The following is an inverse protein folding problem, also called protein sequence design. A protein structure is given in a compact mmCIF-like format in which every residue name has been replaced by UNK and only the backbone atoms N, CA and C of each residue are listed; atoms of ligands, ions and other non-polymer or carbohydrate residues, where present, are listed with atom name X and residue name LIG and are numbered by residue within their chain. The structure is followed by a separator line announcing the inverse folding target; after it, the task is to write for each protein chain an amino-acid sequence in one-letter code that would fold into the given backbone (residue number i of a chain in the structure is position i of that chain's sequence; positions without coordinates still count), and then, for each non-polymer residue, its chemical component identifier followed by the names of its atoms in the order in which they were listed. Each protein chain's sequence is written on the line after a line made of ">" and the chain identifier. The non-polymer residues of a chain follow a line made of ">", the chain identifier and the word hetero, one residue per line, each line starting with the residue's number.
data_IF_914256160986
#
_entry.id   IF_914256160986
#
_cell.length_a   1.000
_cell.length_b   1.000
_cell.length_c   1.000
_cell.angle_alpha   90.00
_cell.angle_beta   90.00
_cell.angle_gamma   90.00
#
_symmetry.space_group_name_H-M   'P 1'
#
loop_
_entity.id
_entity.type
_entity.pdbx_description
1 polymer ?
#
# COMPACT_ATOMS: atom_id res chain seq x y z
N UNK A 1 58.79 -52.84 -21.41
CA UNK A 1 58.35 -52.39 -22.32
C UNK A 1 56.61 -52.76 -22.88
N UNK A 2 56.06 -51.12 -22.58
CA UNK A 2 56.15 -49.83 -22.13
C UNK A 2 54.99 -49.54 -21.88
N UNK A 3 54.79 -48.23 -21.09
CA UNK A 3 54.50 -47.07 -20.52
C UNK A 3 53.65 -46.31 -22.14
N UNK A 4 52.50 -46.34 -21.52
CA UNK A 4 51.91 -45.18 -22.89
C UNK A 4 50.45 -45.06 -21.56
N UNK A 5 50.44 -43.86 -20.65
CA UNK A 5 50.32 -42.30 -20.75
C UNK A 5 49.29 -41.89 -21.58
N UNK A 6 48.02 -41.85 -21.19
CA UNK A 6 47.12 -40.93 -21.57
C UNK A 6 46.76 -39.74 -20.76
N UNK A 7 46.52 -38.82 -21.33
CA UNK A 7 46.47 -37.56 -20.57
C UNK A 7 45.42 -37.01 -19.92
N UNK A 8 44.80 -36.49 -18.66
CA UNK A 8 44.11 -35.40 -18.42
C UNK A 8 43.21 -34.84 -19.46
N UNK A 9 41.82 -35.05 -18.91
CA UNK A 9 41.11 -33.99 -19.40
C UNK A 9 39.70 -33.79 -18.64
N UNK A 10 39.34 -33.93 -16.83
CA UNK A 10 38.51 -33.95 -16.26
C UNK A 10 38.04 -32.09 -16.68
N UNK A 11 37.30 -31.76 -17.48
CA UNK A 11 36.30 -30.18 -17.42
C UNK A 11 35.89 -30.47 -16.64
N UNK A 12 36.51 -29.38 -15.49
CA UNK A 12 35.73 -28.52 -14.39
C UNK A 12 34.68 -27.95 -15.30
N UNK A 13 33.16 -28.18 -15.16
CA UNK A 13 32.07 -27.18 -15.84
C UNK A 13 31.94 -26.42 -14.28
N UNK A 14 32.68 -25.52 -14.09
CA UNK A 14 32.19 -24.01 -13.47
C UNK A 14 30.80 -24.74 -13.74
N UNK A 15 29.44 -24.70 -13.11
CA UNK A 15 28.18 -24.55 -12.36
C UNK A 15 28.64 -22.38 -12.42
N UNK A 16 28.68 -22.10 -13.21
CA UNK A 16 28.36 -20.47 -13.05
C UNK A 16 26.65 -20.51 -12.07
N UNK A 17 26.92 -20.87 -11.13
CA UNK A 17 25.91 -19.88 -9.96
C UNK A 17 25.69 -18.41 -10.44
N UNK A 18 24.88 -18.01 -11.41
CA UNK A 18 24.96 -16.74 -11.47
C UNK A 18 23.61 -16.36 -10.15
N UNK A 19 24.22 -15.89 -9.07
CA UNK A 19 23.49 -14.87 -7.81
C UNK A 19 22.36 -14.34 -8.89
N UNK A 20 21.79 -14.92 -9.51
CA UNK A 20 19.87 -13.81 -9.83
C UNK A 20 19.65 -13.60 -8.33
N UNK A 21 19.87 -12.56 -8.10
CA UNK A 21 19.20 -11.58 -6.82
C UNK A 21 17.49 -11.80 -7.48
N UNK A 22 17.40 -13.10 -6.75
CA UNK A 22 15.96 -12.67 -6.20
C UNK A 22 15.51 -11.75 -5.52
N UNK A 23 15.36 -10.45 -5.84
CA UNK A 23 14.39 -9.48 -5.01
C UNK A 23 13.41 -9.89 -5.20
N UNK A 24 12.73 -10.25 -4.05
CA UNK A 24 11.58 -11.27 -4.01
C UNK A 24 10.32 -9.70 -3.96
N UNK A 25 9.42 -9.52 -5.06
CA UNK A 25 8.57 -8.48 -4.76
C UNK A 25 8.37 -7.75 -3.79
N UNK A 26 7.98 -6.53 -3.25
CA UNK A 26 7.39 -6.05 -2.01
C UNK A 26 5.92 -6.35 -2.06
N UNK A 27 5.42 -7.08 -1.03
CA UNK A 27 3.91 -7.41 -0.91
C UNK A 27 3.29 -6.31 0.16
N UNK A 28 2.73 -5.56 0.06
CA UNK A 28 1.61 -4.64 1.18
C UNK A 28 0.10 -5.29 1.63
N UNK A 29 -0.38 -5.74 2.43
CA UNK A 29 -1.93 -6.10 2.59
C UNK A 29 -2.23 -5.25 3.62
N UNK A 30 -3.79 -4.66 3.13
CA UNK A 30 -4.46 -3.78 4.40
C UNK A 30 -5.80 -4.16 3.97
N UNK A 31 -6.23 -3.94 5.48
CA UNK A 31 -7.54 -3.70 5.55
C UNK A 31 -8.00 -2.45 5.45
N UNK A 32 -9.59 -2.66 5.33
CA UNK A 32 -10.26 -1.71 5.64
C UNK A 32 -11.70 -1.45 6.56
N UNK A 33 -12.08 -0.84 7.15
CA UNK A 33 -12.66 -0.22 8.42
C UNK A 33 -13.72 0.96 7.76
N UNK A 34 -14.76 0.98 7.60
CA UNK A 34 -15.86 2.10 7.88
C UNK A 34 -15.97 2.14 9.33
N UNK A 35 -15.79 3.87 9.84
CA UNK A 35 -16.35 4.12 11.12
C UNK A 35 -17.52 4.12 11.42
N UNK A 36 -18.12 3.78 12.64
CA UNK A 36 -19.51 3.72 12.91
C UNK A 36 -20.26 4.50 11.98
N UNK A 37 -21.75 4.19 11.71
CA UNK A 37 -22.21 4.62 11.19
C UNK A 37 -22.81 6.27 11.59
N UNK A 38 -22.71 7.47 10.60
CA UNK A 38 -22.76 8.59 10.63
C UNK A 38 -21.79 8.90 10.91
N UNK A 39 -20.37 8.96 10.67
CA UNK A 39 -19.37 9.78 10.14
C UNK A 39 -19.39 10.72 9.48
N UNK A 40 -19.95 10.29 8.07
CA UNK A 40 -20.58 11.13 6.74
C UNK A 40 -22.04 12.14 7.12
N UNK A 41 -21.47 13.45 6.34
CA UNK A 41 -21.87 14.11 7.06
C UNK A 41 -21.89 15.43 5.86
N UNK A 42 -22.92 16.11 5.66
CA UNK A 42 -22.75 17.65 4.78
C UNK A 42 -21.39 18.28 4.82
N UNK A 43 -20.86 17.72 6.10
CA UNK A 43 -19.35 18.35 6.33
C UNK A 43 -18.47 17.96 5.22
N UNK A 44 -17.11 18.88 5.61
CA UNK A 44 -16.09 18.42 4.32
C UNK A 44 -14.55 18.24 5.15
N UNK A 45 -14.90 17.35 6.45
CA UNK A 45 -13.69 16.84 7.22
C UNK A 45 -14.26 15.75 7.98
N UNK A 46 -14.82 15.19 7.13
CA UNK A 46 -15.56 13.68 7.72
C UNK A 46 -14.57 12.90 7.69
N UNK A 47 -14.38 11.74 8.55
CA UNK A 47 -13.64 10.42 8.07
C UNK A 47 -14.48 9.36 7.57
N UNK A 48 -13.89 9.14 6.05
CA UNK A 48 -14.94 8.46 5.15
C UNK A 48 -14.51 7.06 5.81
N UNK A 49 -13.28 6.78 5.80
CA UNK A 49 -13.09 5.16 6.24
C UNK A 49 -11.75 5.24 6.65
N UNK A 50 -11.39 4.03 7.25
CA UNK A 50 -9.72 3.95 7.55
C UNK A 50 -9.33 2.42 7.14
N UNK A 51 -7.90 2.33 7.06
CA UNK A 51 -7.36 1.31 6.56
C UNK A 51 -6.05 1.22 7.35
N UNK A 52 -5.76 -0.27 7.59
CA UNK A 52 -4.80 -0.80 8.46
C UNK A 52 -4.03 -2.00 7.70
N UNK A 53 -2.56 -1.88 8.06
CA UNK A 53 -1.78 -2.46 7.19
C UNK A 53 -1.47 -3.84 8.01
N UNK A 54 -1.78 -4.59 7.05
CA UNK A 54 -1.82 -5.79 7.92
C UNK A 54 -0.52 -6.59 7.48
N UNK A 55 -0.04 -7.83 8.78
CA UNK A 55 0.70 -8.08 8.66
C UNK A 55 1.06 -9.35 7.77
N UNK A 56 0.57 -9.60 7.01
CA UNK A 56 0.57 -10.49 6.01
C UNK A 56 2.18 -10.30 5.01
N UNK A 57 2.57 -8.72 4.59
CA UNK A 57 3.16 -8.35 3.81
C UNK A 57 4.51 -8.28 4.29
N UNK A 58 4.73 -8.47 5.92
CA UNK A 58 5.88 -8.40 6.91
C UNK A 58 6.56 -7.24 6.78
N UNK A 59 6.26 -6.36 6.44
CA UNK A 59 7.38 -4.92 5.98
C UNK A 59 6.19 -3.62 6.22
N UNK A 60 7.05 -2.30 6.68
CA UNK A 60 6.35 -1.27 6.81
C UNK A 60 6.05 -0.45 5.71
N UNK A 61 5.49 0.95 5.36
CA UNK A 61 5.41 1.63 4.19
C UNK A 61 5.99 3.01 4.12
N UNK A 62 6.25 3.71 3.93
CA UNK A 62 6.83 4.73 3.45
C UNK A 62 5.67 5.88 2.87
N UNK A 63 5.51 6.75 4.32
CA UNK A 63 4.30 7.57 3.53
C UNK A 63 4.71 8.28 1.99
N UNK A 64 5.75 8.69 1.97
CA UNK A 64 5.86 9.27 0.61
C UNK A 64 5.73 8.28 -0.60
N UNK A 65 5.57 7.06 -0.16
CA UNK A 65 5.28 5.81 -1.38
C UNK A 65 3.66 6.10 -1.56
N UNK A 66 3.43 6.07 -0.57
CA UNK A 66 1.82 5.53 0.17
C UNK A 66 1.00 6.83 -1.04
N UNK A 67 0.13 6.21 -2.02
CA UNK A 67 -1.30 6.85 -2.88
C UNK A 67 -2.28 6.44 -2.44
N UNK A 68 -3.10 7.43 -2.14
CA UNK A 68 -4.73 6.94 -2.06
C UNK A 68 -5.58 7.85 -2.82
N UNK A 69 -6.40 7.25 -3.48
CA UNK A 69 -7.29 7.78 -4.79
C UNK A 69 -8.39 7.36 -4.28
N UNK A 70 -9.43 8.60 -3.80
CA UNK A 70 -11.21 7.97 -3.81
C UNK A 70 -11.77 8.12 -5.33
N UNK A 71 -12.01 7.37 -5.82
CA UNK A 71 -13.08 7.21 -7.26
C UNK A 71 -14.38 7.39 -7.11
N UNK A 72 -15.81 8.13 -6.96
CA UNK A 72 -16.74 8.55 -6.78
C UNK A 72 -17.31 9.82 -7.91
N UNK A 73 -18.77 9.04 -8.28
CA UNK A 73 -19.35 10.48 -9.13
C UNK A 73 -18.92 11.30 -10.66
N UNK A 74 -17.75 9.67 -11.07
CA UNK A 74 -17.02 10.40 -12.11
C UNK A 74 -15.52 11.60 -12.06
N UNK A 75 -15.56 12.04 -10.75
CA UNK A 75 -14.63 12.53 -10.27
C UNK A 75 -13.46 11.68 -9.55
N UNK A 76 -11.99 11.81 -9.27
CA UNK A 76 -10.64 11.47 -8.95
C UNK A 76 -10.27 12.29 -7.65
N UNK A 77 -10.48 11.93 -6.22
CA UNK A 77 -9.91 12.88 -5.47
C UNK A 77 -8.56 12.18 -4.74
N UNK A 78 -7.51 13.07 -4.77
CA UNK A 78 -6.31 12.55 -4.32
C UNK A 78 -6.37 12.91 -3.06
N UNK A 79 -5.69 11.72 -2.10
CA UNK A 79 -5.94 12.22 -0.80
C UNK A 79 -4.11 12.39 -0.26
N UNK A 80 -4.17 13.58 0.49
CA UNK A 80 -2.58 14.04 0.26
C UNK A 80 -2.29 13.33 2.11
N UNK A 81 -0.88 12.39 2.20
CA UNK A 81 -0.42 11.37 2.89
C UNK A 81 0.61 12.61 3.26
N UNK A 82 0.56 13.62 3.18
CA UNK A 82 1.99 14.62 3.54
C UNK A 82 1.32 16.08 3.06
N UNK A 83 1.21 16.66 4.78
CA UNK A 83 0.79 18.23 4.18
C UNK A 83 -0.79 18.11 3.97
N UNK A 84 -1.44 19.28 3.17
CA UNK A 84 -2.89 19.33 3.24
C UNK A 84 -3.26 19.95 1.54
N UNK A 85 -2.85 19.29 0.63
CA UNK A 85 -2.59 19.76 -0.59
C UNK A 85 -3.50 18.84 -1.46
N UNK A 86 -4.56 18.02 -1.10
CA UNK A 86 -5.53 17.25 -0.94
C UNK A 86 -7.23 17.63 -1.20
N UNK A 87 -7.84 16.42 -1.95
CA UNK A 87 -9.09 17.16 -1.47
C UNK A 87 -10.05 15.99 -0.25
N UNK A 88 -9.14 14.94 -0.33
CA UNK A 88 -9.02 14.07 1.27
C UNK A 88 -7.56 14.48 1.95
N UNK A 89 -7.29 13.70 2.99
CA UNK A 89 -6.50 13.72 3.89
C UNK A 89 -6.16 12.59 4.31
N UNK A 90 -4.72 11.86 4.41
CA UNK A 90 -4.60 10.72 5.31
C UNK A 90 -3.98 10.95 6.79
N UNK A 91 -4.37 10.36 7.49
CA UNK A 91 -4.05 10.68 9.08
C UNK A 91 -4.01 9.34 9.88
N UNK A 92 -2.60 9.43 10.40
CA UNK A 92 -2.80 8.60 11.21
C UNK A 92 -3.00 9.18 12.81
N UNK A 93 -3.73 8.35 13.26
CA UNK A 93 -4.56 8.81 14.60
C UNK A 93 -4.22 8.26 15.47
N UNK A 94 -2.80 7.01 15.59
CA UNK A 94 -1.84 6.99 16.55
C UNK A 94 -0.75 5.98 16.25
N UNK A 95 0.41 6.04 16.69
CA UNK A 95 1.52 5.76 16.19
C UNK A 95 2.41 7.27 16.90
N UNK A 96 4.40 6.73 16.36
CA UNK A 96 5.01 7.81 16.61
C UNK A 96 5.94 8.14 15.98
N UNK A 97 5.83 7.89 14.39
CA UNK A 97 5.76 9.06 13.60
C UNK A 97 4.80 9.36 12.69
N UNK A 98 4.94 10.14 12.02
CA UNK A 98 4.08 10.73 10.61
C UNK A 98 4.67 10.41 9.51
N UNK A 99 5.97 9.08 9.69
CA UNK A 99 6.62 9.01 7.93
C UNK A 99 6.52 7.25 7.53
N UNK A 100 5.72 6.78 8.53
CA UNK A 100 6.14 5.19 7.91
C UNK A 100 4.73 5.12 8.44
N UNK A 101 3.84 4.14 7.71
CA UNK A 101 2.86 3.25 8.04
C UNK A 101 3.03 1.99 8.35
N UNK A 102 3.17 1.34 9.82
CA UNK A 102 3.90 0.33 10.40
C UNK A 102 2.43 -0.53 10.00
N UNK A 103 3.03 -2.09 10.35
CA UNK A 103 2.00 -2.99 10.81
C UNK A 103 1.34 -2.79 11.77
N UNK A 104 0.31 -3.25 11.55
CA UNK A 104 -1.12 -2.79 12.51
C UNK A 104 -1.24 -1.62 12.90
N UNK A 105 -0.58 -0.38 12.23
CA UNK A 105 -1.13 0.78 12.15
C UNK A 105 -2.46 1.12 11.59
N UNK A 106 -3.47 2.15 11.96
CA UNK A 106 -4.74 2.54 11.05
C UNK A 106 -4.79 4.04 10.73
N UNK A 107 -4.72 4.21 9.28
CA UNK A 107 -4.42 5.08 8.77
C UNK A 107 -6.47 5.89 8.27
N UNK A 108 -6.91 6.87 8.68
CA UNK A 108 -8.16 7.43 9.09
C UNK A 108 -8.03 8.39 7.35
N UNK A 109 -8.68 8.19 6.52
CA UNK A 109 -8.99 8.98 5.26
C UNK A 109 -10.27 9.70 5.73
N UNK A 110 -9.66 11.03 5.41
CA UNK A 110 -10.59 12.34 6.12
C UNK A 110 -10.45 13.11 4.68
N UNK A 111 -11.61 13.83 4.85
CA UNK A 111 -12.31 14.37 3.56
C UNK A 111 -11.52 16.15 4.19
N UNK A 112 -10.75 16.76 2.95
CA UNK A 112 -10.19 18.08 3.13
C UNK A 112 -10.74 19.12 2.13
N UNK A 113 -12.06 20.20 2.60
CA UNK A 113 -12.55 20.90 1.95
C UNK A 113 -13.36 20.87 0.84
N UNK A 114 -13.86 19.35 1.00
CA UNK A 114 -14.20 19.24 -0.61
C UNK A 114 -15.30 18.01 0.22
N UNK A 115 -16.66 18.11 0.34
CA UNK A 115 -17.90 16.77 0.15
C UNK A 115 -17.35 15.75 -0.60
N UNK A 116 -17.00 14.84 -0.07
CA UNK A 116 -16.94 13.49 -0.85
C UNK A 116 -17.91 12.87 -0.56
N UNK A 117 -18.18 12.95 0.64
CA UNK A 117 -19.61 12.10 1.03
C UNK A 117 -20.20 12.33 1.91
N UNK A 118 -21.44 13.15 1.65
CA UNK A 118 -22.79 13.65 2.63
C UNK A 118 -23.18 12.37 3.46
N UNK A 119 -23.38 11.38 3.51
CA UNK A 119 -24.70 10.25 3.75
C UNK A 119 -24.00 8.80 3.35
N UNK A 120 -24.97 8.04 3.23
CA UNK A 120 -24.78 6.78 2.83
C UNK A 120 -24.32 7.08 0.89
N UNK A 121 -23.06 6.10 0.92
CA UNK A 121 -22.36 5.91 -0.25
C UNK A 121 -21.47 5.17 -0.93
N UNK A 122 -20.94 4.56 -1.95
CA UNK A 122 -20.44 3.61 -2.38
C UNK A 122 -18.59 4.04 -2.67
N UNK A 123 -17.48 4.13 -1.80
CA UNK A 123 -16.61 4.84 -2.26
C UNK A 123 -15.58 4.10 -3.07
N UNK A 124 -15.19 3.93 -4.45
CA UNK A 124 -14.48 3.21 -4.73
C UNK A 124 -12.85 4.06 -4.47
N UNK A 125 -11.98 2.77 -4.35
CA UNK A 125 -10.58 3.84 -4.14
C UNK A 125 -9.48 2.94 -4.47
N UNK A 126 -8.10 3.62 -4.85
CA UNK A 126 -6.69 2.78 -4.87
C UNK A 126 -6.26 3.18 -4.12
N UNK A 127 -5.42 2.27 -3.41
CA UNK A 127 -4.33 2.64 -2.60
C UNK A 127 -2.79 1.73 -3.03
N UNK A 128 -2.06 2.77 -3.48
CA UNK A 128 -0.37 2.23 -4.03
C UNK A 128 0.31 2.61 -3.09
N UNK A 129 1.44 1.88 -3.66
CA UNK A 129 2.73 1.92 -2.87
C UNK A 129 3.99 1.94 -3.77
N UNK A 130 5.15 1.33 -3.24
CA UNK A 130 6.44 1.62 -4.04
C UNK A 130 6.13 0.99 -5.09
N UNK A 131 7.55 2.01 -6.53
CA UNK A 131 7.09 1.30 -7.98
C UNK A 131 7.56 -0.68 -7.66
N UNK A 132 6.67 -1.00 -8.68
CA UNK A 132 6.89 -2.50 -8.33
C UNK A 132 6.41 -3.05 -7.10
N UNK A 133 6.17 -2.21 -6.40
CA UNK A 133 5.50 -3.37 -5.46
C UNK A 133 3.57 -3.81 -5.22
N UNK A 134 3.57 -4.83 -4.87
CA UNK A 134 2.20 -5.50 -5.28
C UNK A 134 1.48 -4.95 -3.55
N UNK A 135 0.46 -3.95 -4.20
CA UNK A 135 -0.46 -3.91 -3.21
C UNK A 135 -1.87 -4.86 -3.19
N UNK A 136 -2.71 -5.06 -1.80
CA UNK A 136 -3.50 -6.23 -1.74
C UNK A 136 -4.50 -6.06 -0.81
N UNK A 137 -5.72 -5.26 -1.18
CA UNK A 137 -6.72 -5.34 -0.17
C UNK A 137 -8.58 -4.76 -0.80
N UNK A 138 -9.41 -4.29 -0.03
CA UNK A 138 -10.75 -4.10 -1.00
C UNK A 138 -10.22 -2.75 -1.12
N UNK A 139 -10.88 -2.51 -2.47
CA UNK A 139 -10.89 -1.57 -3.52
C UNK A 139 -11.98 -0.63 -3.43
N UNK A 140 -13.03 -1.45 -2.32
CA UNK A 140 -14.62 -1.00 -3.06
C UNK A 140 -15.11 -1.04 -1.48
N UNK A 141 -15.83 -0.10 -0.79
CA UNK A 141 -16.36 0.18 0.50
C UNK A 141 -17.77 0.70 0.23
N UNK A 142 -18.82 -0.11 0.86
CA UNK A 142 -20.25 0.54 1.09
C UNK A 142 -20.30 1.28 2.06
N UNK A 143 -20.82 1.94 2.26
CA UNK A 143 -20.72 3.00 3.70
C UNK A 143 -22.21 2.66 3.63
N UNK A 144 -22.45 2.29 4.94
CA UNK A 144 -23.81 1.97 5.70
C UNK A 144 -24.52 2.88 6.12
#
# INVERSE_FOLDING_TARGET
>A
MGRDWFVLGMVLIFSISSPGCFSEKEEFYYSVDDPEDGTNSDSTSDVLFSITLDDQGGMDMDFSDLVVIIERDSGSHNCATTGTTGNCSVVQPSGSDDSIWEIGETLNITENGVDICSQHCILAFIVSGPEDAKIVGPTILNTT
#
